data_IF_155832864574
#
_entry.id   IF_155832864574
#
_cell.length_a   1.000
_cell.length_b   1.000
_cell.length_c   1.000
_cell.angle_alpha   90.00
_cell.angle_beta   90.00
_cell.angle_gamma   90.00
#
_symmetry.space_group_name_H-M   'P 1'
#
loop_
_entity.id
_entity.type
_entity.pdbx_description
1 polymer ?
#
# COMPACT_ATOMS: atom_id res chain seq x y z
N UNK A 1 21.18 8.65 26.89
CA UNK A 1 21.08 7.89 25.44
C UNK A 1 21.11 8.37 23.98
N UNK A 2 22.10 8.45 23.15
CA UNK A 2 21.80 9.07 22.09
C UNK A 2 20.49 8.69 21.13
N UNK A 3 20.09 9.29 20.52
CA UNK A 3 18.87 8.83 19.43
C UNK A 3 18.99 7.56 18.77
N UNK A 4 20.17 7.39 18.77
CA UNK A 4 20.45 5.87 17.63
C UNK A 4 19.85 4.50 18.81
N UNK A 5 20.73 5.07 20.07
CA UNK A 5 20.53 3.54 20.80
C UNK A 5 18.77 3.79 21.54
N UNK A 6 18.27 4.35 21.53
CA UNK A 6 16.42 4.97 21.54
C UNK A 6 16.07 4.16 20.64
N UNK A 7 16.28 4.34 19.20
CA UNK A 7 15.87 3.73 18.25
C UNK A 7 15.86 2.30 17.95
N UNK A 8 17.03 1.52 18.22
CA UNK A 8 17.96 0.34 18.04
C UNK A 8 16.71 -0.40 19.56
N UNK A 9 16.23 0.08 20.30
CA UNK A 9 16.00 -0.43 21.79
C UNK A 9 14.71 -0.77 21.14
N UNK A 10 13.85 0.08 20.61
CA UNK A 10 12.41 0.18 20.42
C UNK A 10 12.46 -0.81 18.85
N UNK A 11 13.58 -0.38 18.02
CA UNK A 11 12.87 -1.43 17.09
C UNK A 11 12.95 -3.27 17.65
N UNK A 12 14.35 -3.25 18.71
CA UNK A 12 14.49 -4.94 18.90
C UNK A 12 12.85 -5.42 19.91
N UNK A 13 12.34 -4.42 20.42
CA UNK A 13 10.84 -4.54 20.94
C UNK A 13 9.87 -4.81 20.09
N UNK A 14 9.71 -4.05 19.22
CA UNK A 14 8.82 -4.68 17.98
C UNK A 14 8.96 -5.49 17.43
N UNK A 15 10.57 -6.24 17.19
CA UNK A 15 10.94 -7.46 17.02
C UNK A 15 10.02 -8.46 17.72
N UNK A 16 10.39 -8.21 18.74
CA UNK A 16 9.96 -9.14 19.84
C UNK A 16 8.41 -9.83 20.13
N UNK A 17 8.08 -8.59 20.07
CA UNK A 17 6.21 -8.55 19.84
C UNK A 17 6.16 -9.06 18.01
N UNK A 18 6.80 -9.82 17.40
CA UNK A 18 6.66 -9.73 16.28
C UNK A 18 6.31 -9.32 14.82
N UNK A 19 7.11 -8.03 14.86
CA UNK A 19 7.00 -6.99 14.10
C UNK A 19 7.51 -7.84 12.41
N UNK A 20 7.21 -7.94 11.46
CA UNK A 20 7.94 -8.34 10.23
C UNK A 20 9.37 -7.28 9.60
N UNK A 21 9.88 -8.24 9.97
CA UNK A 21 11.27 -7.30 9.98
C UNK A 21 11.56 -7.06 8.33
N UNK A 22 10.91 -7.59 7.85
CA UNK A 22 11.16 -7.05 6.47
C UNK A 22 10.45 -5.61 6.07
N UNK A 23 9.05 -5.43 6.57
CA UNK A 23 8.66 -4.33 6.60
C UNK A 23 9.67 -3.26 7.86
N UNK A 24 9.94 -3.77 8.93
CA UNK A 24 10.99 -2.81 10.09
C UNK A 24 11.53 -1.82 9.69
N UNK A 25 12.99 -3.01 8.55
CA UNK A 25 13.49 -2.85 7.71
C UNK A 25 13.63 -1.38 6.96
N UNK A 26 12.49 -1.59 6.37
CA UNK A 26 12.15 -0.05 5.14
C UNK A 26 11.44 1.34 6.23
N UNK A 27 10.99 1.04 7.54
CA UNK A 27 10.37 2.18 8.33
C UNK A 27 11.77 3.36 8.49
N UNK A 28 11.10 4.43 8.60
CA UNK A 28 12.56 5.59 8.98
C UNK A 28 12.30 5.17 10.12
N UNK A 29 13.90 5.70 10.94
CA UNK A 29 14.07 6.19 12.65
C UNK A 29 12.57 6.91 13.08
N UNK A 30 11.66 7.70 12.59
CA UNK A 30 10.68 8.55 13.00
C UNK A 30 9.83 7.82 13.55
N UNK A 31 9.01 6.56 12.38
CA UNK A 31 8.44 5.98 12.50
C UNK A 31 8.23 5.06 13.56
N UNK A 32 9.66 4.57 13.63
CA UNK A 32 9.76 3.20 14.62
C UNK A 32 9.84 4.10 15.67
N UNK A 33 10.65 4.97 16.35
CA UNK A 33 10.15 6.14 17.28
C UNK A 33 9.01 6.16 17.58
N UNK A 34 7.88 6.51 16.83
CA UNK A 34 6.27 6.81 16.97
C UNK A 34 5.68 5.33 17.88
N UNK A 35 6.53 4.23 17.55
CA UNK A 35 5.86 2.87 17.81
C UNK A 35 6.84 2.57 19.52
N UNK A 36 6.92 3.65 20.50
CA UNK A 36 7.51 3.48 21.55
C UNK A 36 6.87 2.81 22.46
N UNK A 37 7.08 2.24 22.99
CA UNK A 37 6.51 1.23 24.37
C UNK A 37 4.74 0.79 23.29
N UNK A 38 5.34 0.16 22.55
CA UNK A 38 4.31 -0.78 21.64
C UNK A 38 4.02 -2.07 22.91
N UNK A 39 2.66 -2.07 23.05
CA UNK A 39 1.61 -3.16 23.72
C UNK A 39 1.36 -4.39 22.94
N UNK A 40 1.29 -4.80 21.95
CA UNK A 40 0.87 -5.54 21.00
C UNK A 40 0.76 -5.23 19.14
N UNK A 41 1.45 -6.44 18.83
CA UNK A 41 1.20 -6.11 17.10
C UNK A 41 0.10 -7.12 16.44
N UNK A 42 -0.84 -7.01 15.43
CA UNK A 42 -1.33 -7.71 14.76
C UNK A 42 -0.98 -7.47 13.03
N UNK A 43 -0.68 -8.21 12.39
CA UNK A 43 -0.14 -8.18 11.23
C UNK A 43 -0.89 -9.24 9.96
N UNK A 44 -0.91 -9.15 9.24
CA UNK A 44 -1.20 -10.15 8.17
C UNK A 44 -0.54 -9.73 6.66
N UNK A 45 0.18 -10.96 6.06
CA UNK A 45 0.54 -10.80 4.81
C UNK A 45 0.01 -11.40 3.38
N UNK A 46 -0.06 -10.76 2.27
CA UNK A 46 -0.98 -11.75 1.06
C UNK A 46 -0.29 -11.61 -0.12
N UNK A 47 0.31 -12.18 -0.78
CA UNK A 47 0.39 -12.40 -1.95
C UNK A 47 -0.67 -11.86 -3.39
N UNK A 48 -0.39 -11.08 -4.33
CA UNK A 48 -1.39 -10.54 -5.21
C UNK A 48 -0.66 -10.97 -6.24
N UNK A 49 -1.59 -11.81 -7.38
CA UNK A 49 -1.17 -11.57 -8.81
C UNK A 49 -1.37 -10.36 -9.43
N UNK A 50 -0.30 -9.65 -10.11
CA UNK A 50 -0.77 -8.72 -11.30
C UNK A 50 -1.08 -8.95 -12.43
N UNK A 51 -1.84 -9.26 -13.11
CA UNK A 51 -2.06 -10.19 -14.46
C UNK A 51 -1.94 -8.53 -15.55
N UNK A 52 -0.68 -8.63 -16.11
CA UNK A 52 -0.36 -8.02 -17.38
C UNK A 52 -0.52 -8.91 -18.71
N UNK A 53 -2.07 -8.49 -19.15
CA UNK A 53 -2.08 -9.11 -20.49
C UNK A 53 -2.14 -8.06 -21.71
N UNK A 54 -1.00 -8.43 -22.35
CA UNK A 54 -0.86 -8.07 -23.70
C UNK A 54 -1.29 -8.40 -24.82
N UNK A 55 -2.05 -8.08 -25.70
CA UNK A 55 -2.22 -8.12 -27.45
C UNK A 55 -0.73 -8.57 -27.63
N UNK A 56 -1.01 -9.71 -28.54
CA UNK A 56 0.75 -9.74 -29.34
C UNK A 56 -0.33 -10.33 -30.43
N UNK A 57 0.66 -9.66 -32.29
CA UNK A 57 -0.05 -10.24 -33.21
C UNK A 57 1.22 -11.14 -33.57
N UNK A 58 1.29 -12.40 -33.95
CA UNK A 58 2.23 -13.63 -34.23
C UNK A 58 1.75 -13.52 -35.87
N UNK A 59 3.24 -13.56 -36.03
CA UNK A 59 3.19 -13.63 -37.90
C UNK A 59 2.94 -15.25 -37.85
N UNK A 60 2.18 -15.84 -38.79
CA UNK A 60 2.03 -16.44 -39.32
C UNK A 60 2.09 -17.31 -40.93
N UNK A 61 2.07 -18.05 -41.89
CA UNK A 61 1.94 -18.44 -43.48
C UNK A 61 0.65 -19.57 -42.82
N UNK A 62 0.48 -19.91 -44.15
CA UNK A 62 -1.11 -20.35 -44.32
C UNK A 62 -0.08 -21.81 -45.28
N UNK A 63 -0.93 -22.51 -45.73
CA UNK A 63 -0.33 -23.80 -46.72
C UNK A 63 -0.21 -22.82 -47.68
N UNK A 64 -0.41 -21.86 -48.72
CA UNK A 64 0.27 -20.84 -49.86
C UNK A 64 1.11 -20.19 -49.47
N UNK A 65 1.60 -20.62 -48.33
CA UNK A 65 2.75 -19.31 -47.92
C UNK A 65 2.62 -18.26 -47.88
N UNK A 66 1.41 -17.67 -47.46
CA UNK A 66 0.95 -16.46 -47.39
C UNK A 66 0.99 -15.60 -46.17
N UNK A 67 1.37 -14.71 -46.17
CA UNK A 67 1.37 -14.37 -44.49
C UNK A 67 0.15 -13.65 -43.56
N UNK A 68 -0.36 -14.21 -42.55
CA UNK A 68 -1.19 -13.74 -42.01
C UNK A 68 -0.85 -13.43 -40.63
N UNK A 69 -1.69 -12.77 -39.64
CA UNK A 69 -1.97 -12.49 -37.91
C UNK A 69 -2.27 -12.74 -37.26
N UNK A 70 -2.22 -13.53 -36.41
CA UNK A 70 -2.86 -13.97 -35.68
C UNK A 70 -3.07 -13.25 -34.07
N UNK A 71 -3.71 -12.70 -33.54
CA UNK A 71 -4.01 -12.09 -32.33
C UNK A 71 -3.86 -13.08 -31.38
N UNK A 72 -3.42 -12.88 -30.34
CA UNK A 72 -3.44 -12.95 -29.03
C UNK A 72 -3.60 -12.68 -27.75
N UNK A 73 -3.69 -13.13 -26.76
CA UNK A 73 -3.10 -12.35 -25.31
C UNK A 73 -2.27 -13.32 -24.52
N UNK A 74 -1.17 -12.17 -24.56
CA UNK A 74 -0.09 -13.21 -23.97
C UNK A 74 -0.16 -12.48 -22.12
N UNK A 75 -0.62 -13.31 -21.26
CA UNK A 75 -0.44 -12.64 -20.15
C UNK A 75 0.73 -12.77 -19.05
N UNK A 76 1.40 -12.12 -18.90
CA UNK A 76 2.78 -11.85 -18.24
C UNK A 76 2.21 -11.66 -16.43
N UNK A 77 2.24 -12.75 -15.80
CA UNK A 77 2.00 -12.42 -14.26
C UNK A 77 3.14 -12.05 -13.16
N UNK A 78 2.51 -10.99 -12.89
CA UNK A 78 3.52 -10.26 -11.87
C UNK A 78 3.07 -10.21 -10.24
N UNK A 79 4.18 -10.47 -9.41
CA UNK A 79 3.17 -10.19 -8.36
C UNK A 79 3.70 -9.04 -7.18
N UNK A 80 2.68 -9.30 -6.61
CA UNK A 80 2.74 -7.53 -5.07
C UNK A 80 2.37 -8.23 -3.85
N UNK A 81 3.54 -8.54 -3.04
CA UNK A 81 3.24 -8.82 -1.54
C UNK A 81 2.56 -7.52 -0.71
N UNK A 82 1.31 -7.53 -0.22
CA UNK A 82 1.01 -6.43 0.51
C UNK A 82 0.98 -6.70 2.34
N UNK A 83 1.72 -6.02 2.96
CA UNK A 83 1.80 -6.39 4.51
C UNK A 83 1.05 -5.08 5.20
N UNK A 84 0.35 -5.51 5.75
CA UNK A 84 -0.52 -4.40 6.84
C UNK A 84 -0.06 -4.85 8.58
N UNK A 85 0.33 -3.58 8.89
CA UNK A 85 0.88 -4.05 10.32
C UNK A 85 -0.19 -3.18 11.17
N UNK A 86 -0.48 -3.78 12.65
CA UNK A 86 -1.36 -2.48 13.38
C UNK A 86 -0.45 -2.95 14.57
N UNK A 87 0.26 -1.64 15.14
CA UNK A 87 0.64 -1.22 16.15
C UNK A 87 -0.47 -0.51 17.77
N UNK A 88 -0.67 -1.64 18.78
CA UNK A 88 -1.12 -0.79 19.76
C UNK A 88 -0.07 -0.12 21.02
N UNK A 89 -0.68 1.19 21.18
CA UNK A 89 0.34 2.15 21.38
C UNK A 89 0.00 2.37 22.44
N UNK A 90 0.66 2.81 24.16
CA UNK A 90 0.26 2.72 25.28
C UNK A 90 -0.70 4.18 25.45
N UNK A 91 -1.49 4.61 26.07
CA UNK A 91 -1.98 5.66 26.22
C UNK A 91 -3.36 5.56 26.75
N UNK A 92 -3.78 6.90 27.31
CA UNK A 92 -4.76 6.78 28.20
C UNK A 92 -6.22 6.36 27.22
N UNK A 93 -6.23 6.67 26.02
CA UNK A 93 -7.67 6.04 24.66
C UNK A 93 -6.47 4.86 24.18
N UNK A 94 -7.02 4.06 23.44
CA UNK A 94 -6.86 2.70 22.87
C UNK A 94 -5.85 3.81 21.34
N UNK A 95 -4.93 3.53 21.11
CA UNK A 95 -4.23 4.06 19.93
C UNK A 95 -4.01 2.58 19.17
N UNK A 96 -4.00 3.00 18.06
CA UNK A 96 -2.60 2.06 17.09
C UNK A 96 -2.20 3.04 15.95
N UNK A 97 -0.81 2.38 15.56
CA UNK A 97 -0.64 2.58 14.20
C UNK A 97 -0.64 1.98 13.47
N UNK A 98 -0.82 2.10 12.35
CA UNK A 98 -1.31 1.41 11.16
C UNK A 98 -0.17 1.46 9.93
N UNK A 99 0.47 0.78 10.00
CA UNK A 99 1.21 0.45 8.29
C UNK A 99 0.58 -0.70 7.32
N UNK A 100 0.77 0.30 5.98
CA UNK A 100 0.51 -0.72 4.89
C UNK A 100 1.72 -0.39 3.96
N UNK A 101 2.05 -2.12 4.11
CA UNK A 101 3.49 -1.81 3.21
C UNK A 101 2.97 -2.96 2.09
N UNK A 102 3.97 -2.35 0.69
CA UNK A 102 4.04 -3.24 -0.53
C UNK A 102 4.95 -3.46 -0.74
N UNK A 103 5.64 -4.54 -1.60
CA UNK A 103 6.76 -5.23 -2.14
C UNK A 103 6.43 -5.47 -3.38
N UNK A 104 7.15 -5.63 -4.82
CA UNK A 104 7.15 -6.08 -5.69
C UNK A 104 7.91 -6.87 -5.55
N UNK A 105 7.21 -8.52 -5.51
CA UNK A 105 8.43 -9.76 -5.32
C UNK A 105 8.62 -9.81 -6.52
N UNK A 106 8.28 -9.90 -8.01
CA UNK A 106 8.76 -9.53 -9.10
C UNK A 106 9.05 -8.16 -9.95
N UNK A 107 10.14 -8.53 -11.03
CA UNK A 107 9.94 -7.14 -11.69
C UNK A 107 8.35 -6.50 -12.04
N UNK A 108 7.60 -5.28 -11.95
CA UNK A 108 6.76 -4.75 -11.83
C UNK A 108 6.54 -4.85 -13.92
N UNK A 109 7.65 -4.75 -14.31
CA UNK A 109 7.49 -4.63 -15.81
C UNK A 109 7.37 -3.65 -16.18
N UNK A 110 5.86 -2.83 -15.95
CA UNK A 110 5.68 -1.43 -16.65
C UNK A 110 6.60 0.08 -15.74
N UNK A 111 7.19 0.45 -15.97
CA UNK A 111 7.79 1.69 -14.62
C UNK A 111 6.95 2.81 -14.74
N UNK A 112 5.77 3.09 -14.59
CA UNK A 112 5.07 4.31 -15.04
C UNK A 112 4.54 4.62 -13.15
N UNK A 113 3.41 5.10 -13.39
CA UNK A 113 2.98 5.64 -11.68
C UNK A 113 2.16 4.65 -11.31
N UNK A 114 2.63 4.23 -9.69
CA UNK A 114 1.52 3.55 -8.95
C UNK A 114 0.68 4.67 -8.22
N UNK A 115 0.03 4.01 -7.18
CA UNK A 115 -1.08 4.72 -6.49
C UNK A 115 -1.51 3.76 -5.14
N UNK A 116 -1.22 4.13 -4.28
CA UNK A 116 -1.68 3.36 -2.85
C UNK A 116 -3.20 4.94 -2.33
N UNK A 117 -4.10 3.38 -2.03
CA UNK A 117 -4.99 4.58 -0.93
C UNK A 117 -5.60 3.70 -0.06
N UNK A 118 -5.47 4.17 1.34
CA UNK A 118 -5.93 3.42 2.60
C UNK A 118 -7.25 4.16 2.83
N UNK A 119 -7.84 3.25 3.58
CA UNK A 119 -9.03 3.93 4.36
C UNK A 119 -8.91 3.23 5.69
N UNK A 120 -8.81 4.58 6.25
CA UNK A 120 -8.62 4.45 7.57
C UNK A 120 -9.98 3.54 8.17
N UNK A 121 -10.23 2.90 9.32
CA UNK A 121 -11.03 2.52 10.40
C UNK A 121 -12.42 2.98 9.91
N UNK A 122 -13.35 2.15 10.28
CA UNK A 122 -14.45 2.49 10.87
C UNK A 122 -15.51 3.13 10.38
N UNK A 123 -15.67 3.01 8.56
CA UNK A 123 -16.33 3.65 7.85
C UNK A 123 -17.50 3.57 7.99
N UNK A 124 -17.87 2.34 8.07
CA UNK A 124 -19.85 2.04 8.13
C UNK A 124 -20.52 2.12 9.78
N UNK A 125 -19.36 2.38 10.19
CA UNK A 125 -20.02 3.11 12.01
C UNK A 125 -19.31 4.55 12.04
N UNK A 126 -20.38 5.70 12.78
CA UNK A 126 -19.83 6.54 12.69
C UNK A 126 -19.21 6.51 14.28
N UNK A 127 -19.47 5.70 14.94
CA UNK A 127 -18.36 5.48 16.45
C UNK A 127 -17.71 4.37 16.00
N UNK A 128 -16.40 4.84 16.42
CA UNK A 128 -15.62 3.61 16.11
C UNK A 128 -14.45 4.06 15.82
N UNK A 129 -13.03 3.42 15.03
CA UNK A 129 -12.03 4.01 14.71
C UNK A 129 -11.83 5.08 13.93
N UNK A 130 -11.18 5.91 14.42
CA UNK A 130 -10.69 7.01 13.20
C UNK A 130 -9.22 7.73 13.50
N UNK A 131 -8.91 8.50 12.16
CA UNK A 131 -7.32 8.21 11.73
C UNK A 131 -7.23 9.74 12.29
N UNK A 132 -6.13 9.79 12.87
CA UNK A 132 -5.69 11.02 13.57
C UNK A 132 -4.39 11.09 13.26
N UNK A 133 -4.22 12.44 12.80
CA UNK A 133 -2.97 13.10 12.71
C UNK A 133 -2.72 12.78 11.07
N UNK A 134 -1.25 13.37 10.72
CA UNK A 134 -1.29 13.08 9.00
C UNK A 134 -0.19 11.92 8.63
N UNK A 135 -0.53 11.37 7.69
CA UNK A 135 0.18 10.43 7.12
C UNK A 135 1.85 10.14 6.85
N UNK A 136 2.23 9.09 7.21
CA UNK A 136 3.79 9.14 6.76
C UNK A 136 4.12 8.34 5.99
N UNK A 137 5.38 7.70 5.60
CA UNK A 137 5.80 6.68 4.28
C UNK A 137 6.40 7.26 3.76
N UNK A 138 7.41 5.91 2.89
CA UNK A 138 8.54 6.28 1.79
C UNK A 138 8.86 5.57 1.04
N UNK A 139 9.07 5.69 -0.42
CA UNK A 139 9.46 4.48 -1.12
C UNK A 139 10.60 4.12 -1.45
N UNK A 140 11.05 2.53 -1.79
CA UNK A 140 12.36 2.28 -1.71
C UNK A 140 12.56 1.12 -2.54
N UNK A 141 14.23 1.37 -2.86
CA UNK A 141 14.55 0.25 -4.00
C UNK A 141 15.95 0.29 -4.07
N UNK A 142 16.24 -1.28 -4.43
CA UNK A 142 18.00 -1.70 -4.55
C UNK A 142 18.09 -1.35 -6.04
N UNK A 143 19.43 -1.05 -6.01
CA UNK A 143 20.27 -1.29 -7.25
C UNK A 143 21.70 -1.16 -7.02
N UNK A 144 22.39 -2.13 -7.48
CA UNK A 144 23.79 -1.97 -7.31
C UNK A 144 23.92 -2.52 -5.89
N UNK A 145 23.13 -3.15 -5.30
CA UNK A 145 23.53 -3.97 -3.88
C UNK A 145 22.97 -2.94 -2.78
N UNK A 146 22.82 -1.72 -3.47
CA UNK A 146 22.88 -0.39 -2.30
C UNK A 146 20.84 -0.33 -2.39
N UNK A 147 20.88 -0.20 -0.81
CA UNK A 147 19.45 0.71 -1.09
C UNK A 147 19.51 1.89 -1.04
N UNK A 148 18.29 2.40 -1.66
CA UNK A 148 17.55 4.10 -2.02
C UNK A 148 15.95 4.24 -1.31
N UNK A 149 16.38 5.47 -0.71
CA UNK A 149 14.66 5.45 -0.17
C UNK A 149 14.29 7.25 -0.61
N UNK A 150 13.04 7.40 -0.75
CA UNK A 150 13.04 8.92 -1.09
C UNK A 150 11.12 8.93 -0.70
N UNK A 151 10.87 10.19 0.49
CA UNK A 151 9.77 10.37 0.59
C UNK A 151 8.87 10.80 -0.87
N UNK A 152 7.62 10.18 -1.10
CA UNK A 152 6.90 10.07 -1.93
C UNK A 152 6.70 11.37 -3.17
N UNK A 153 6.87 12.86 -2.51
CA UNK A 153 7.24 13.95 -2.98
C UNK A 153 8.23 13.78 -3.96
N UNK A 154 9.41 13.36 -3.32
CA UNK A 154 10.67 13.71 -4.18
C UNK A 154 10.83 12.66 -5.38
N UNK A 155 9.93 11.79 -5.45
CA UNK A 155 9.83 10.46 -6.54
C UNK A 155 8.79 11.30 -7.42
N UNK A 156 8.03 12.65 -7.50
CA UNK A 156 7.29 13.01 -7.84
C UNK A 156 5.36 12.12 -7.66
N UNK A 157 5.47 11.91 -6.56
CA UNK A 157 4.47 11.42 -5.69
C UNK A 157 4.15 12.75 -5.12
N UNK A 158 2.59 12.66 -4.81
CA UNK A 158 1.93 13.76 -4.02
C UNK A 158 0.81 12.90 -3.11
N UNK A 159 0.52 13.88 -2.06
CA UNK A 159 -0.55 12.83 -0.68
C UNK A 159 -1.56 13.84 -0.73
N UNK A 160 -2.59 13.45 -0.85
CA UNK A 160 -3.79 13.96 -0.56
C UNK A 160 -4.74 13.00 0.24
N UNK A 161 -5.35 14.14 0.77
CA UNK A 161 -6.81 13.63 1.74
C UNK A 161 -8.20 13.49 0.91
N UNK A 162 -8.97 12.47 0.60
CA UNK A 162 -10.14 12.28 -0.04
C UNK A 162 -11.26 11.91 0.88
N UNK A 163 -11.83 12.84 0.97
CA UNK A 163 -13.14 12.97 2.19
C UNK A 163 -14.18 11.87 1.10
N UNK A 164 -14.57 10.84 1.74
CA UNK A 164 -15.88 9.72 1.47
C UNK A 164 -17.08 9.95 2.04
N UNK A 165 -17.77 10.44 1.38
CA UNK A 165 -19.46 10.22 2.18
C UNK A 165 -19.85 8.63 1.70
N UNK A 166 -19.88 8.02 2.81
CA UNK A 166 -20.61 6.67 2.73
C UNK A 166 -22.44 6.81 3.52
N UNK A 167 -23.28 6.51 2.82
CA UNK A 167 -24.92 6.53 3.63
C UNK A 167 -25.22 8.01 3.38
N UNK A 168 -24.75 8.78 2.73
CA UNK A 168 -25.20 10.08 2.86
C UNK A 168 -24.94 11.01 4.05
N UNK A 169 -24.55 10.89 5.07
CA UNK A 169 -24.54 11.95 6.58
C UNK A 169 -23.12 11.15 7.06
N UNK A 170 -22.19 10.37 6.72
CA UNK A 170 -21.01 9.94 7.23
C UNK A 170 -19.46 10.67 6.25
N UNK A 171 -18.55 11.32 6.37
CA UNK A 171 -17.40 11.65 5.87
C UNK A 171 -16.23 11.17 6.41
N UNK A 172 -15.75 9.99 5.97
CA UNK A 172 -14.24 9.50 6.10
C UNK A 172 -13.65 10.26 5.07
N UNK A 173 -11.86 10.13 5.80
CA UNK A 173 -10.90 10.40 4.91
C UNK A 173 -9.83 9.58 4.17
N UNK A 174 -9.98 9.31 3.36
CA UNK A 174 -9.17 8.34 2.73
C UNK A 174 -7.97 8.74 2.28
N UNK A 175 -6.25 8.29 3.07
CA UNK A 175 -5.23 8.61 2.81
C UNK A 175 -5.13 8.61 1.09
N UNK A 176 -3.93 9.45 0.19
CA UNK A 176 -3.65 8.76 -0.93
C UNK A 176 -2.59 9.39 -1.06
N UNK A 177 -1.47 8.32 -1.60
CA UNK A 177 0.04 8.94 -2.53
C UNK A 177 0.06 8.22 -3.55
N UNK A 178 0.40 8.88 -4.94
CA UNK A 178 0.86 8.66 -6.25
C UNK A 178 1.83 8.94 -6.46
N UNK A 179 2.67 7.87 -6.59
CA UNK A 179 4.49 7.90 -7.22
C UNK A 179 4.78 7.30 -8.31
N UNK A 180 5.88 7.83 -8.35
CA UNK A 180 6.59 6.80 -10.10
C UNK A 180 7.78 5.57 -9.36
N UNK A 181 7.42 4.74 -9.91
CA UNK A 181 8.71 3.40 -9.99
C UNK A 181 9.95 4.05 -10.94
N UNK A 182 10.85 3.65 -9.97
CA UNK A 182 12.33 4.10 -10.12
C UNK A 182 12.49 2.96 -11.19
N UNK A 183 13.24 3.75 -12.55
CA UNK A 183 13.67 2.82 -13.32
C UNK A 183 14.78 1.88 -13.11
N UNK A 184 14.76 0.80 -13.39
CA UNK A 184 16.18 0.23 -13.05
C UNK A 184 15.96 -0.32 -11.16
N UNK A 185 15.41 -0.23 -10.73
CA UNK A 185 15.30 -0.49 -9.20
C UNK A 185 15.00 -1.95 -9.08
N UNK A 186 15.50 -2.32 -8.23
CA UNK A 186 15.03 -3.59 -7.97
C UNK A 186 14.55 -3.99 -6.84
N UNK A 187 13.36 -4.83 -6.26
CA UNK A 187 12.46 -4.73 -5.27
C UNK A 187 11.89 -3.44 -5.07
N UNK A 188 11.58 -2.92 -5.35
CA UNK A 188 10.50 -1.87 -5.34
C UNK A 188 9.53 -2.04 -4.40
N UNK A 189 9.55 -1.12 -3.47
CA UNK A 189 8.95 -1.32 -2.32
C UNK A 189 8.28 -0.10 -1.60
N UNK A 190 7.10 0.17 -0.01
CA UNK A 190 7.29 1.07 0.31
C UNK A 190 6.09 0.80 1.52
N UNK A 191 5.82 2.18 2.13
CA UNK A 191 4.87 1.71 2.83
C UNK A 191 4.08 3.31 3.08
N UNK A 192 2.53 3.37 3.71
CA UNK A 192 2.19 4.22 4.20
C UNK A 192 1.49 3.65 5.42
N UNK A 193 1.93 4.90 6.54
CA UNK A 193 1.82 4.39 7.83
C UNK A 193 0.78 5.82 8.55
N UNK A 194 -0.34 5.81 9.40
CA UNK A 194 -1.25 6.09 9.76
C UNK A 194 -1.54 6.24 11.41
N UNK A 195 -1.68 6.78 12.85
CA UNK A 195 -2.40 6.49 13.61
C UNK A 195 -4.08 6.87 13.60
N UNK A 196 -4.90 5.67 14.54
CA UNK A 196 -5.94 5.40 14.41
C UNK A 196 -6.21 5.91 15.93
N UNK A 197 -7.14 6.30 16.10
CA UNK A 197 -8.11 6.56 17.87
C UNK A 197 -9.21 6.28 17.82
N UNK A 198 -9.77 5.27 18.83
CA UNK A 198 -10.63 4.78 19.38
C UNK A 198 -11.55 6.02 19.38
N UNK A 199 -12.89 6.65 18.73
CA UNK A 199 -13.81 7.69 18.96
C UNK A 199 -14.81 7.25 19.59
N UNK A 200 -15.25 6.05 19.75
CA UNK A 200 -16.19 5.25 21.14
C UNK A 200 -15.78 3.51 20.61
N UNK A 201 -16.53 2.85 21.45
CA UNK A 201 -16.58 1.74 21.73
C UNK A 201 -16.62 0.65 20.42
N UNK A 202 -15.31 0.94 19.80
CA UNK A 202 -15.80 0.52 18.29
C UNK A 202 -14.99 -1.20 18.60
N UNK A 203 -15.90 -2.07 17.88
CA UNK A 203 -15.61 -3.77 17.99
C UNK A 203 -14.54 -4.19 17.22
N UNK A 204 -14.30 -3.59 15.53
CA UNK A 204 -13.59 -4.06 14.83
C UNK A 204 -12.65 -2.78 14.37
N UNK A 205 -11.26 -2.63 14.46
CA UNK A 205 -10.42 -1.79 13.67
C UNK A 205 -10.26 -2.86 11.97
N UNK A 206 -10.63 -1.46 11.15
CA UNK A 206 -10.62 -2.35 9.71
C UNK A 206 -9.86 -1.36 9.28
N UNK A 207 -9.10 -1.70 8.33
CA UNK A 207 -7.56 -0.84 7.21
C UNK A 207 -8.12 -1.22 6.03
N UNK A 208 -8.80 -0.63 5.07
CA UNK A 208 -8.51 -0.87 3.57
C UNK A 208 -7.13 -0.50 2.94
N UNK A 209 -6.94 -1.30 2.20
CA UNK A 209 -5.71 -0.94 0.97
C UNK A 209 -6.11 -1.11 -0.36
N UNK A 210 -5.99 -0.29 -1.43
CA UNK A 210 -6.13 -0.35 -2.42
C UNK A 210 -4.53 0.18 -2.98
N UNK A 211 -4.04 -0.60 -3.32
CA UNK A 211 -3.03 -0.83 -4.40
C UNK A 211 -3.27 -0.44 -6.12
N UNK A 212 -2.88 0.21 -7.09
CA UNK A 212 -2.88 0.71 -8.14
C UNK A 212 -1.71 0.75 -8.77
N UNK A 213 -1.57 0.14 -9.94
CA UNK A 213 -0.31 -0.04 -10.88
C UNK A 213 -0.96 0.19 -12.05
N UNK A 214 0.20 1.30 -13.18
CA UNK A 214 0.28 1.72 -14.33
C UNK A 214 0.66 0.66 -14.84
N UNK A 215 -0.06 0.23 -15.89
CA UNK A 215 0.96 -0.86 -16.54
C UNK A 215 1.09 -0.69 -18.52
N UNK A 216 0.54 0.54 -18.83
CA UNK A 216 0.42 0.89 -20.12
C UNK A 216 0.36 2.67 -19.97
N UNK A 217 1.02 3.26 -21.24
CA UNK A 217 1.29 4.62 -21.62
C UNK A 217 -0.51 5.52 -21.50
N UNK A 218 0.01 6.17 -21.16
CA UNK A 218 -1.76 7.30 -21.27
C UNK A 218 -1.66 8.54 -21.66
N UNK A 219 -2.42 8.98 -22.41
CA UNK A 219 -2.33 10.46 -23.81
C UNK A 219 -2.28 11.57 -22.75
N UNK A 220 -2.35 11.33 -21.38
CA UNK A 220 -2.78 12.62 -20.49
C UNK A 220 -2.53 12.45 -19.31
N UNK A 221 -2.23 13.59 -18.07
CA UNK A 221 -1.57 13.20 -16.71
C UNK A 221 -1.97 12.18 -15.98
N UNK A 222 -1.17 11.21 -15.90
CA UNK A 222 -1.54 9.79 -15.26
C UNK A 222 -1.78 9.86 -13.63
N UNK A 223 -1.25 10.78 -12.77
CA UNK A 223 -1.65 11.10 -11.74
C UNK A 223 -2.84 11.49 -11.61
N UNK A 224 -3.57 12.65 -12.37
CA UNK A 224 -4.64 13.04 -12.31
C UNK A 224 -5.99 12.17 -12.72
N UNK A 225 -5.55 10.90 -14.01
CA UNK A 225 -6.46 9.84 -14.48
C UNK A 225 -6.65 8.99 -13.12
N UNK A 226 -5.54 8.80 -12.59
CA UNK A 226 -5.58 7.58 -11.22
C UNK A 226 -6.59 8.39 -10.17
N UNK A 227 -6.55 9.39 -9.41
CA UNK A 227 -6.99 10.05 -8.63
C UNK A 227 -8.38 10.25 -9.58
N UNK A 228 -8.94 10.58 -10.05
CA UNK A 228 -10.46 9.97 -10.90
C UNK A 228 -10.76 8.67 -10.69
N UNK A 229 -9.87 8.14 -11.31
CA UNK A 229 -10.27 6.89 -11.12
C UNK A 229 -10.79 6.26 -9.80
N UNK A 230 -9.76 6.62 -8.94
CA UNK A 230 -9.97 5.83 -7.23
C UNK A 230 -11.12 6.93 -6.48
N UNK A 231 -11.23 8.14 -6.80
CA UNK A 231 -12.60 8.11 -6.58
C UNK A 231 -13.94 8.10 -7.15
N UNK A 232 -13.98 7.48 -8.38
CA UNK A 232 -15.29 7.30 -9.22
C UNK A 232 -15.35 5.77 -9.21
N UNK A 233 -14.05 5.15 -9.99
CA UNK A 233 -14.62 3.98 -10.14
C UNK A 233 -12.94 2.98 -9.66
N UNK A 234 -13.77 1.72 -9.35
CA UNK A 234 -12.84 0.74 -8.57
C UNK A 234 -12.73 -0.77 -9.76
N UNK A 235 -11.79 -0.93 -9.59
CA UNK A 235 -11.31 -2.31 -10.61
C UNK A 235 -10.43 -1.50 -11.98
N UNK A 236 -10.02 -2.74 -12.79
CA UNK A 236 -9.49 -2.13 -13.66
C UNK A 236 -9.66 -2.09 -15.20
N UNK A 237 -8.64 -1.15 -15.79
CA UNK A 237 -8.66 -1.12 -17.17
C UNK A 237 -7.79 -1.10 -17.95
N UNK A 238 -7.49 -1.19 -19.07
CA UNK A 238 -6.84 -0.92 -19.86
C UNK A 238 -5.28 -0.62 -19.63
N UNK A 239 -4.94 0.67 -18.96
CA UNK A 239 -3.85 1.44 -18.44
C UNK A 239 -3.52 0.88 -17.00
N UNK A 240 -4.72 0.47 -16.04
CA UNK A 240 -4.63 0.05 -15.06
C UNK A 240 -4.77 -1.31 -14.33
N UNK A 241 -3.75 -1.62 -13.48
CA UNK A 241 -4.49 -2.47 -12.65
C UNK A 241 -4.61 -2.44 -11.03
N UNK A 242 -5.53 -3.00 -10.17
CA UNK A 242 -5.88 -2.76 -9.23
C UNK A 242 -6.02 -3.94 -8.01
N UNK A 243 -5.19 -3.50 -7.05
CA UNK A 243 -5.04 -4.95 -6.17
C UNK A 243 -5.85 -4.20 -4.70
N UNK A 244 -6.61 -5.05 -4.37
CA UNK A 244 -7.29 -4.35 -2.84
C UNK A 244 -7.09 -5.74 -1.65
N UNK A 245 -6.96 -4.96 -0.32
CA UNK A 245 -6.30 -5.78 0.77
C UNK A 245 -7.00 -5.00 1.90
N UNK A 246 -7.32 -5.87 3.34
CA UNK A 246 -7.62 -4.99 4.01
C UNK A 246 -6.89 -5.44 5.65
N UNK A 247 -6.79 -4.81 6.25
CA UNK A 247 -6.32 -5.53 7.98
C UNK A 247 -7.28 -5.37 9.04
N UNK A 248 -8.21 -6.68 9.26
CA UNK A 248 -9.26 -6.33 10.40
C UNK A 248 -9.23 -7.06 11.29
N UNK A 249 -8.96 -6.74 12.41
CA UNK A 249 -8.76 -7.64 13.46
C UNK A 249 -10.25 -6.89 14.37
N UNK A 250 -10.20 -7.66 15.86
CA UNK A 250 -10.98 -7.58 16.97
C UNK A 250 -9.65 -6.60 17.99
N UNK A 251 -9.72 -5.30 18.26
CA UNK A 251 -8.94 -4.80 19.11
C UNK A 251 -8.87 -5.50 20.51
N UNK A 252 -9.57 -5.80 21.16
CA UNK A 252 -9.67 -6.63 22.48
C UNK A 252 -9.00 -7.75 22.95
N UNK A 253 -8.40 -8.71 21.40
CA UNK A 253 -7.45 -9.82 21.59
C UNK A 253 -6.85 -9.64 20.17
N UNK A 254 -6.87 -8.77 19.15
CA UNK A 254 -6.07 -9.34 18.46
C UNK A 254 -6.15 -10.38 17.17
N UNK A 255 -7.67 -11.01 17.18
CA UNK A 255 -7.85 -11.69 16.38
C UNK A 255 -8.51 -11.17 14.89
N UNK A 256 -7.62 -11.85 13.82
CA UNK A 256 -7.51 -11.33 12.64
C UNK A 256 -9.49 -12.24 12.13
N UNK A 257 -10.13 -11.16 11.67
CA UNK A 257 -11.38 -11.58 10.90
C UNK A 257 -10.91 -12.17 9.59
N UNK A 258 -11.71 -13.44 9.62
CA UNK A 258 -11.44 -14.37 8.48
C UNK A 258 -12.40 -14.69 7.45
#
# INVERSE_FOLDING_TARGET
ASTQTQTAAIRQQLLDLSFPEAVLNDLTPEDIAACDGALRIVTETENYPVNDGRNVLWEAYNEKNERYYVQDTVYDVKELRLTGVAVQLPGERETWMVFHHFLWTTDPGFYGTEAIQIRPACRSIPEGWAAAGDATGRVLYDRGGQTFAAPYASLGARTFTANTVLWGEQTNTDLFAAFSLPRHGEHCRGYVAYSTTEARDGYILSSGVYYTHQQSWLQYPVVTAMEKRLTTTWGDSGAFRTVQDALQFFPADGQLLR
#
